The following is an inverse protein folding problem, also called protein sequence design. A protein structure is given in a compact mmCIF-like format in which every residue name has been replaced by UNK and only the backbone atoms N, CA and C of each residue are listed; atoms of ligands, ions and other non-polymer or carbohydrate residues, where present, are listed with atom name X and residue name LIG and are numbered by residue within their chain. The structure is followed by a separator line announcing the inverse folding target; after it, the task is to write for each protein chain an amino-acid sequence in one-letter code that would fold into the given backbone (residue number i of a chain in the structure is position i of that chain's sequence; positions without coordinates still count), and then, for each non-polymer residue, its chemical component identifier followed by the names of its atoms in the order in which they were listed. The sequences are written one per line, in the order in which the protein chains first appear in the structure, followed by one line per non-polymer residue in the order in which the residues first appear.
data_IF_776211585151
#
_entry.id   IF_776211585151
#
_cell.length_a   1.000
_cell.length_b   1.000
_cell.length_c   1.000
_cell.angle_alpha   90.00
_cell.angle_beta   90.00
_cell.angle_gamma   90.00
#
_symmetry.space_group_name_H-M   'P 1'
#
loop_
_entity.id
_entity.type
_entity.pdbx_description
1 polymer ?
#
# COMPACT_ATOMS: atom_id res chain seq x y z
N UNK A 1 -28.07 -13.35 -26.53
CA UNK A 1 -28.18 -12.19 -25.27
C UNK A 1 -28.17 -12.46 -23.98
N UNK A 2 -28.77 -13.73 -23.46
CA UNK A 2 -28.46 -14.20 -22.51
C UNK A 2 -27.48 -14.80 -21.76
N UNK A 3 -26.94 -15.38 -22.52
CA UNK A 3 -24.97 -15.91 -22.58
C UNK A 3 -24.32 -14.99 -22.12
N UNK A 4 -24.53 -13.59 -23.14
CA UNK A 4 -23.93 -12.64 -22.74
C UNK A 4 -23.61 -12.06 -21.31
N UNK A 5 -24.80 -12.13 -20.47
CA UNK A 5 -25.16 -11.49 -19.32
C UNK A 5 -24.01 -12.16 -18.46
N UNK A 6 -24.16 -14.00 -18.56
CA UNK A 6 -23.39 -14.64 -17.84
C UNK A 6 -21.84 -14.79 -17.56
N UNK A 7 -21.56 -14.09 -18.97
CA UNK A 7 -20.18 -14.04 -19.07
C UNK A 7 -19.40 -12.51 -17.91
N UNK A 8 -20.77 -11.58 -18.21
CA UNK A 8 -20.17 -10.54 -17.14
C UNK A 8 -20.53 -10.22 -16.03
N UNK A 9 -21.44 -11.31 -15.72
CA UNK A 9 -22.12 -11.26 -14.13
C UNK A 9 -21.02 -11.85 -12.74
N UNK A 10 -19.85 -12.17 -13.94
CA UNK A 10 -18.98 -12.20 -12.66
C UNK A 10 -17.63 -11.31 -13.19
N UNK A 11 -16.82 -10.58 -12.22
CA UNK A 11 -15.56 -9.47 -12.69
C UNK A 11 -14.57 -9.99 -12.25
N UNK A 12 -13.67 -10.52 -13.11
CA UNK A 12 -12.25 -11.11 -13.39
C UNK A 12 -11.60 -10.43 -14.15
N UNK A 13 -10.27 -10.09 -13.41
CA UNK A 13 -9.19 -9.12 -14.53
C UNK A 13 -9.05 -9.91 -15.99
N UNK A 14 -8.98 -11.32 -16.17
CA UNK A 14 -8.89 -12.07 -17.44
C UNK A 14 -9.82 -12.03 -18.49
N UNK A 15 -11.41 -11.38 -18.30
CA UNK A 15 -12.39 -11.00 -18.60
C UNK A 15 -12.17 -9.63 -19.22
N UNK A 16 -11.78 -8.80 -17.96
CA UNK A 16 -11.88 -7.28 -18.40
C UNK A 16 -10.51 -7.24 -19.53
N UNK A 17 -9.23 -7.85 -19.43
CA UNK A 17 -8.44 -8.11 -20.69
C UNK A 17 -8.80 -8.51 -21.92
N UNK A 18 -10.12 -9.39 -21.68
CA UNK A 18 -10.32 -10.21 -22.84
C UNK A 18 -10.93 -8.97 -23.93
N UNK A 19 -12.13 -8.24 -23.17
CA UNK A 19 -13.41 -7.21 -23.35
C UNK A 19 -12.40 -6.34 -23.94
N UNK A 20 -11.80 -5.55 -23.03
CA UNK A 20 -10.85 -4.05 -23.51
C UNK A 20 -10.26 -4.50 -24.80
N UNK A 21 -9.21 -5.93 -24.73
CA UNK A 21 -8.52 -6.21 -26.07
C UNK A 21 -9.66 -6.22 -27.13
N UNK A 22 -10.37 -6.79 -26.82
CA UNK A 22 -11.74 -7.15 -27.78
C UNK A 22 -12.34 -5.42 -28.36
N UNK A 23 -12.42 -5.23 -27.35
CA UNK A 23 -13.48 -3.66 -27.63
C UNK A 23 -12.36 -2.69 -28.70
N UNK A 24 -11.42 -2.77 -28.11
CA UNK A 24 -10.13 -1.74 -28.70
C UNK A 24 -10.30 -2.21 -30.44
N UNK A 25 -10.09 -3.41 -30.53
CA UNK A 25 -9.82 -4.46 -32.09
C UNK A 25 -11.22 -4.06 -32.78
N UNK A 26 -12.08 -4.37 -32.53
CA UNK A 26 -13.15 -4.25 -33.17
C UNK A 26 -13.91 -2.51 -34.18
N UNK A 27 -13.46 -1.67 -33.10
CA UNK A 27 -13.86 -0.51 -33.46
C UNK A 27 -12.88 -0.49 -34.70
N UNK A 28 -10.79 -0.35 -34.18
CA UNK A 28 -10.07 -0.30 -34.95
C UNK A 28 -10.07 -1.23 -36.37
N UNK A 29 -10.77 -2.22 -36.34
CA UNK A 29 -11.15 -2.87 -37.68
C UNK A 29 -12.19 -2.18 -38.57
N UNK A 30 -13.29 -1.69 -37.44
CA UNK A 30 -14.66 -0.81 -38.41
C UNK A 30 -13.84 0.57 -38.79
N UNK A 31 -12.91 1.21 -37.80
CA UNK A 31 -12.64 2.77 -38.45
C UNK A 31 -11.50 2.35 -39.86
N UNK A 32 -10.64 1.19 -39.80
CA UNK A 32 -10.03 0.57 -40.97
C UNK A 32 -10.52 0.21 -41.88
N UNK A 33 -11.60 -0.19 -42.14
CA UNK A 33 -12.54 -0.58 -43.16
C UNK A 33 -13.70 0.38 -43.67
N UNK A 34 -13.85 1.51 -43.20
CA UNK A 34 -14.49 2.58 -43.60
C UNK A 34 -16.10 2.02 -43.81
N UNK A 35 -16.67 0.89 -43.28
CA UNK A 35 -17.76 0.34 -43.21
C UNK A 35 -18.91 1.49 -42.86
N UNK A 36 -20.02 1.56 -43.83
CA UNK A 36 -21.05 2.21 -43.75
C UNK A 36 -21.98 1.90 -42.61
N UNK A 37 -21.54 1.17 -41.51
CA UNK A 37 -22.62 0.62 -41.01
C UNK A 37 -22.82 0.83 -39.78
N UNK A 38 -24.18 1.94 -39.30
CA UNK A 38 -24.54 2.67 -38.46
C UNK A 38 -25.28 1.18 -37.63
N UNK A 39 -24.99 0.24 -37.36
CA UNK A 39 -24.87 -0.71 -35.75
C UNK A 39 -23.77 -0.90 -35.20
N UNK A 40 -22.72 -0.71 -35.81
CA UNK A 40 -21.56 -0.92 -34.80
C UNK A 40 -21.49 0.39 -33.90
N UNK A 41 -21.58 1.46 -34.12
CA UNK A 41 -21.55 2.61 -32.67
C UNK A 41 -22.18 2.30 -31.40
N UNK A 42 -23.44 1.75 -31.80
CA UNK A 42 -25.28 1.24 -31.18
C UNK A 42 -23.96 -0.26 -30.22
N UNK A 43 -23.88 -0.75 -30.97
CA UNK A 43 -23.29 -2.21 -30.28
C UNK A 43 -21.93 -1.94 -29.73
N UNK A 44 -20.91 -1.09 -30.34
CA UNK A 44 -19.80 -0.71 -28.80
C UNK A 44 -20.72 -0.01 -27.84
N UNK A 45 -21.08 0.85 -27.70
CA UNK A 45 -21.65 1.16 -26.49
C UNK A 45 -22.87 0.57 -25.49
N UNK A 46 -23.50 -0.33 -26.24
CA UNK A 46 -23.66 -1.39 -25.39
C UNK A 46 -22.75 -2.70 -24.43
N UNK A 47 -22.27 -3.04 -25.72
CA UNK A 47 -21.33 -3.71 -24.75
C UNK A 47 -20.51 -2.89 -24.19
N UNK A 48 -19.79 -1.90 -24.46
CA UNK A 48 -18.95 -1.21 -22.87
C UNK A 48 -19.97 -0.71 -22.02
N UNK A 49 -21.10 -0.56 -22.05
CA UNK A 49 -21.92 -0.08 -21.02
C UNK A 49 -22.12 -1.44 -20.12
N UNK A 50 -22.27 -2.34 -20.63
CA UNK A 50 -22.42 -3.86 -19.86
C UNK A 50 -20.95 -4.68 -19.46
N UNK A 51 -20.21 -3.93 -19.77
CA UNK A 51 -18.43 -4.23 -19.69
C UNK A 51 -17.62 -3.27 -18.43
N UNK A 52 -18.16 -1.76 -18.30
CA UNK A 52 -17.79 -1.11 -17.41
C UNK A 52 -18.40 -1.65 -15.94
N UNK A 53 -19.76 -1.86 -15.19
CA UNK A 53 -19.69 -2.74 -13.98
C UNK A 53 -18.75 -3.73 -13.86
N UNK A 54 -18.37 -4.69 -14.73
CA UNK A 54 -17.94 -5.95 -14.63
C UNK A 54 -16.26 -5.33 -14.94
N UNK A 55 -15.93 -4.46 -14.39
CA UNK A 55 -14.20 -3.92 -14.75
C UNK A 55 -13.69 -4.58 -13.69
N UNK A 56 -12.53 -5.08 -13.67
CA UNK A 56 -11.57 -5.85 -12.47
C UNK A 56 -10.02 -5.74 -12.99
N UNK A 57 -9.29 -4.97 -11.64
CA UNK A 57 -7.91 -5.37 -12.11
C UNK A 57 -7.14 -6.32 -11.22
N UNK A 58 -5.81 -7.13 -11.80
CA UNK A 58 -5.37 -8.36 -10.41
C UNK A 58 -5.34 -7.84 -9.48
N UNK A 59 -5.60 -8.35 -8.28
CA UNK A 59 -5.95 -8.12 -6.88
C UNK A 59 -4.51 -8.96 -6.49
N UNK A 60 -3.49 -8.57 -5.19
CA UNK A 60 -2.54 -9.53 -5.01
C UNK A 60 -2.98 -10.63 -4.22
N UNK A 61 -2.05 -11.95 -4.37
CA UNK A 61 -2.59 -13.49 -4.57
C UNK A 61 -1.79 -13.48 -3.06
N UNK A 62 -2.98 -14.16 -2.26
CA UNK A 62 -2.23 -14.23 -1.07
C UNK A 62 -1.97 -16.14 -1.03
N UNK A 63 -1.10 -16.27 -1.15
CA UNK A 63 -0.08 -17.47 -1.43
C UNK A 63 0.07 -17.55 0.08
N UNK A 64 -0.68 -19.11 0.59
CA UNK A 64 -0.41 -19.50 1.51
C UNK A 64 1.03 -19.90 2.37
N UNK A 65 1.01 -19.20 3.67
CA UNK A 65 2.76 -19.71 4.10
C UNK A 65 3.09 -20.88 4.21
N UNK A 66 2.52 -21.81 4.08
CA UNK A 66 3.14 -23.43 4.36
C UNK A 66 3.62 -23.82 2.85
N UNK A 67 3.90 -23.04 1.72
CA UNK A 67 4.86 -23.46 0.67
C UNK A 67 6.13 -22.58 1.07
N UNK A 68 6.91 -23.77 0.97
CA UNK A 68 8.70 -23.36 1.86
C UNK A 68 9.73 -23.77 0.22
N UNK A 69 9.19 -23.82 -0.87
CA UNK A 69 9.99 -23.83 -2.30
C UNK A 69 9.48 -22.84 -3.21
N UNK A 70 10.32 -22.77 -4.08
CA UNK A 70 9.86 -21.60 -5.27
C UNK A 70 9.63 -22.19 -6.44
N UNK A 71 8.86 -21.32 -7.18
CA UNK A 71 8.85 -21.30 -8.79
C UNK A 71 10.02 -20.19 -8.72
N UNK A 72 10.74 -20.24 -10.13
CA UNK A 72 11.36 -19.25 -10.59
C UNK A 72 9.83 -18.10 -11.07
N UNK A 73 10.65 -16.80 -11.43
CA UNK A 73 9.91 -15.86 -12.17
C UNK A 73 8.77 -16.11 -13.21
N UNK A 74 7.52 -16.79 -13.08
CA UNK A 74 6.69 -17.19 -13.96
C UNK A 74 6.82 -15.71 -14.71
N UNK A 75 6.67 -15.88 -16.39
CA UNK A 75 6.99 -14.69 -17.13
C UNK A 75 5.43 -14.16 -16.47
N UNK A 76 5.16 -13.46 -15.72
CA UNK A 76 3.74 -12.76 -15.38
C UNK A 76 3.08 -12.21 -16.58
N UNK A 77 2.19 -12.43 -17.39
CA UNK A 77 1.22 -12.70 -18.11
C UNK A 77 0.82 -10.55 -18.07
N UNK A 78 0.69 -9.68 -18.54
CA UNK A 78 -0.12 -8.12 -18.24
C UNK A 78 -1.32 -8.64 -18.02
N UNK A 79 -2.10 -8.06 -16.60
CA UNK A 79 -3.22 -8.36 -16.30
C UNK A 79 -4.46 -7.55 -17.19
N UNK A 80 -3.95 -6.82 -17.94
CA UNK A 80 -4.23 -5.88 -18.69
C UNK A 80 -3.55 -4.79 -19.43
N UNK A 81 -3.56 -4.75 -20.20
CA UNK A 81 -2.57 -3.17 -21.27
C UNK A 81 -2.99 -2.34 -21.68
N UNK A 82 -2.60 -1.07 -21.04
CA UNK A 82 -2.93 0.59 -20.65
C UNK A 82 -3.19 1.01 -21.92
N UNK A 83 -2.28 0.42 -23.08
CA UNK A 83 -2.74 0.81 -24.43
C UNK A 83 -4.16 0.37 -25.15
N UNK A 84 -4.77 -1.02 -24.52
CA UNK A 84 -6.05 -0.84 -24.93
C UNK A 84 -7.08 -0.46 -24.10
N UNK A 85 -6.62 0.56 -22.88
CA UNK A 85 -7.43 1.48 -22.67
C UNK A 85 -7.71 2.44 -22.81
N UNK A 86 -6.32 2.99 -23.52
CA UNK A 86 -6.37 4.41 -24.26
C UNK A 86 -7.10 4.43 -25.61
N UNK A 87 -6.60 3.56 -25.96
CA UNK A 87 -7.91 3.09 -27.68
C UNK A 87 -9.27 3.56 -27.28
N UNK A 88 -10.07 2.38 -25.83
CA UNK A 88 -11.06 2.64 -25.55
C UNK A 88 -11.42 4.28 -24.88
N UNK A 89 -10.97 5.27 -24.57
CA UNK A 89 -11.30 6.41 -23.93
C UNK A 89 -10.86 7.00 -25.29
N UNK A 90 -10.05 6.96 -26.87
CA UNK A 90 -10.20 7.55 -28.11
C UNK A 90 -11.73 7.35 -28.35
N UNK A 91 -12.26 6.46 -28.76
CA UNK A 91 -13.20 5.18 -29.49
C UNK A 91 -14.79 6.13 -28.45
N UNK A 92 -14.32 6.68 -27.12
CA UNK A 92 -15.41 7.04 -26.54
C UNK A 92 -15.52 8.54 -26.50
N UNK A 93 -14.87 8.69 -26.86
CA UNK A 93 -14.18 11.01 -27.35
C UNK A 93 -14.50 10.83 -28.80
N UNK A 94 -14.56 9.75 -30.29
CA UNK A 94 -15.01 10.14 -31.05
C UNK A 94 -16.79 9.48 -31.27
N UNK A 95 -16.83 9.05 -30.56
CA UNK A 95 -18.43 8.59 -30.43
C UNK A 95 -19.29 9.40 -29.17
N UNK A 96 -18.76 10.70 -28.87
CA UNK A 96 -19.30 10.94 -27.86
C UNK A 96 -19.93 10.88 -26.53
N UNK A 97 -19.52 9.44 -26.10
CA UNK A 97 -19.78 8.58 -25.05
C UNK A 97 -19.45 8.46 -23.96
N UNK A 98 -19.26 10.12 -23.61
CA UNK A 98 -18.61 11.37 -22.07
C UNK A 98 -19.12 10.44 -20.65
N UNK A 99 -20.50 10.27 -20.90
CA UNK A 99 -20.94 9.10 -19.58
C UNK A 99 -20.30 8.12 -19.39
N UNK A 100 -19.29 6.97 -20.10
CA UNK A 100 -18.60 5.94 -20.39
C UNK A 100 -17.44 6.37 -20.11
N UNK A 101 -16.79 7.50 -20.50
CA UNK A 101 -15.52 7.68 -20.08
C UNK A 101 -15.41 8.27 -18.60
N UNK A 102 -16.48 9.18 -17.95
CA UNK A 102 -16.43 9.67 -16.17
C UNK A 102 -16.99 8.19 -15.93
N UNK A 103 -17.36 7.03 -16.06
CA UNK A 103 -17.84 5.95 -15.09
C UNK A 103 -16.61 5.07 -15.24
N UNK A 104 -15.58 5.22 -16.02
CA UNK A 104 -15.05 4.31 -16.81
C UNK A 104 -13.36 4.98 -15.88
N UNK A 105 -13.42 6.18 -15.49
CA UNK A 105 -12.43 6.87 -14.58
C UNK A 105 -12.91 6.66 -13.51
N UNK A 106 -13.74 6.91 -13.26
CA UNK A 106 -14.71 6.04 -11.79
C UNK A 106 -14.06 4.67 -11.33
N UNK A 107 -14.24 4.08 -11.99
CA UNK A 107 -13.98 2.13 -11.80
C UNK A 107 -12.30 1.73 -11.68
N UNK A 108 -11.86 2.99 -12.71
CA UNK A 108 -9.73 2.06 -12.55
C UNK A 108 -9.58 2.91 -10.94
N UNK A 109 -10.12 4.20 -10.57
CA UNK A 109 -10.12 4.75 -9.70
C UNK A 109 -10.42 3.97 -8.50
N UNK A 110 -11.72 3.07 -8.27
CA UNK A 110 -12.04 2.34 -7.45
C UNK A 110 -10.79 1.09 -7.52
N UNK A 111 -10.61 0.11 -8.43
CA UNK A 111 -9.92 -1.08 -8.72
C UNK A 111 -8.43 -0.61 -8.70
N UNK A 112 -8.18 0.56 -8.45
CA UNK A 112 -6.71 0.51 -8.26
C UNK A 112 -6.55 0.78 -6.53
N UNK A 113 -7.44 0.77 -5.71
CA UNK A 113 -7.15 0.50 -4.10
C UNK A 113 -6.93 -0.81 -3.91
N UNK A 114 -7.20 -1.90 -4.87
CA UNK A 114 -7.44 -3.03 -4.25
C UNK A 114 -6.39 -4.11 -5.30
N UNK A 115 -5.81 -3.51 -6.38
CA UNK A 115 -4.86 -4.08 -7.42
C UNK A 115 -3.53 -4.66 -6.66
N UNK A 116 -2.70 -5.13 -7.59
CA UNK A 116 -1.40 -5.80 -7.53
C UNK A 116 -0.51 -4.53 -7.67
N UNK A 117 0.26 -3.54 -7.13
CA UNK A 117 0.71 -2.54 -7.55
C UNK A 117 1.81 -2.58 -8.17
N UNK A 118 2.60 -4.13 -8.42
CA UNK A 118 3.54 -4.63 -9.78
C UNK A 118 2.82 -4.43 -10.66
N UNK A 119 1.56 -4.35 -10.96
CA UNK A 119 0.81 -4.37 -12.52
C UNK A 119 0.43 -2.83 -12.58
N UNK A 120 1.00 -2.24 -11.58
CA UNK A 120 0.57 -0.33 -12.29
C UNK A 120 1.31 -0.61 -13.31
N UNK A 121 2.53 -0.38 -13.45
CA UNK A 121 3.36 -0.10 -14.66
C UNK A 121 3.24 -0.60 -15.95
N UNK A 122 2.35 -1.82 -16.14
CA UNK A 122 1.72 -2.55 -17.33
C UNK A 122 0.20 -2.10 -17.85
N UNK A 123 -0.15 -1.87 -16.55
CA UNK A 123 -1.23 -1.77 -17.07
C UNK A 123 -2.16 0.04 -17.09
N UNK A 124 -1.69 0.58 -15.82
CA UNK A 124 -1.76 2.25 -15.50
C UNK A 124 -1.26 3.39 -15.93
N UNK A 125 0.44 2.87 -15.79
CA UNK A 125 1.29 3.79 -16.54
C UNK A 125 1.33 3.87 -18.13
N UNK A 126 1.01 3.27 -19.16
CA UNK A 126 0.87 3.16 -20.56
C UNK A 126 -0.36 3.82 -21.12
N UNK A 127 -1.12 3.59 -20.16
CA UNK A 127 -2.66 4.34 -20.30
C UNK A 127 -2.88 6.15 -19.81
N UNK A 128 -1.62 6.59 -19.06
CA UNK A 128 -0.91 7.78 -18.39
C UNK A 128 -0.37 8.16 -19.64
N UNK A 129 0.39 7.96 -20.37
CA UNK A 129 1.04 8.37 -21.11
C UNK A 129 0.63 8.27 -22.57
N UNK A 130 -0.17 7.47 -22.92
CA UNK A 130 -1.20 7.95 -24.08
C UNK A 130 -2.07 8.94 -23.95
N UNK A 131 -3.17 8.92 -22.97
CA UNK A 131 -3.28 10.17 -22.54
C UNK A 131 -2.86 11.50 -22.14
N UNK A 132 -1.51 11.84 -22.02
CA UNK A 132 -0.27 12.46 -22.13
C UNK A 132 -0.20 13.03 -23.25
N UNK A 133 0.03 11.87 -24.25
CA UNK A 133 0.05 12.11 -25.74
C UNK A 133 -0.83 13.23 -26.29
N UNK A 134 -2.79 12.61 -25.45
CA UNK A 134 -3.68 13.23 -26.50
C UNK A 134 -4.04 14.69 -26.20
N UNK A 135 -3.83 14.70 -24.47
CA UNK A 135 -3.79 15.99 -23.69
C UNK A 135 -2.69 16.70 -24.99
N UNK A 136 -1.66 16.63 -24.91
CA UNK A 136 -0.19 17.12 -25.64
C UNK A 136 -0.48 17.47 -26.91
N UNK A 137 -1.83 16.90 -27.78
CA UNK A 137 -1.74 17.32 -29.20
C UNK A 137 -2.77 18.32 -29.29
N UNK A 138 -3.83 18.36 -28.12
CA UNK A 138 -4.95 19.63 -28.06
C UNK A 138 -6.25 18.47 -27.98
N UNK A 139 -5.97 17.33 -28.39
CA UNK A 139 -7.65 15.75 -28.43
C UNK A 139 -8.08 16.06 -27.41
N UNK A 140 -7.86 16.16 -26.16
CA UNK A 140 -8.09 15.76 -24.71
C UNK A 140 -7.84 17.18 -23.47
N UNK A 141 -8.83 17.57 -23.15
CA UNK A 141 -9.10 18.72 -22.02
C UNK A 141 -7.95 17.80 -20.65
N UNK A 142 -6.75 18.65 -20.14
CA UNK A 142 -6.52 17.80 -18.83
C UNK A 142 -7.33 17.88 -17.92
N UNK A 143 -8.15 18.57 -17.27
CA UNK A 143 -8.83 18.70 -16.19
C UNK A 143 -9.81 17.62 -16.28
N UNK A 144 -10.50 17.06 -17.44
CA UNK A 144 -11.15 15.74 -17.15
C UNK A 144 -10.44 14.37 -16.35
N UNK A 145 -9.29 14.69 -16.83
CA UNK A 145 -8.50 13.23 -16.52
C UNK A 145 -7.42 13.53 -15.18
N UNK A 146 -7.49 15.14 -14.47
CA UNK A 146 -6.85 15.65 -13.17
C UNK A 146 -6.88 14.10 -12.21
N UNK A 147 -8.21 14.22 -11.98
CA UNK A 147 -8.50 13.47 -10.98
C UNK A 147 -7.77 11.81 -10.89
N UNK A 148 -7.96 11.31 -12.35
CA UNK A 148 -7.37 9.92 -12.23
C UNK A 148 -5.62 10.18 -12.26
N UNK A 149 -5.04 10.97 -12.79
CA UNK A 149 -3.58 11.02 -12.70
C UNK A 149 -3.35 11.57 -11.58
N UNK A 150 -3.85 12.65 -10.63
CA UNK A 150 -3.47 12.61 -9.41
C UNK A 150 -3.71 11.70 -8.30
N UNK A 151 -4.83 11.16 -8.32
CA UNK A 151 -5.34 9.95 -7.34
C UNK A 151 -4.52 8.86 -7.70
N UNK A 152 -4.56 8.32 -8.78
CA UNK A 152 -3.88 7.33 -9.33
C UNK A 152 -2.39 7.05 -9.14
N UNK A 153 -1.66 8.67 -9.48
CA UNK A 153 -0.16 8.03 -9.15
C UNK A 153 -0.15 8.52 -7.52
N UNK A 154 -0.81 8.89 -6.73
CA UNK A 154 -0.33 9.09 -5.56
C UNK A 154 -1.04 7.67 -4.78
N UNK A 155 -2.00 7.41 -5.11
CA UNK A 155 -2.31 5.55 -4.81
C UNK A 155 -0.66 4.64 -5.36
N UNK A 156 -0.73 5.01 -6.33
CA UNK A 156 0.85 3.79 -6.45
C UNK A 156 1.93 4.44 -5.68
N UNK A 157 1.95 5.21 -5.56
CA UNK A 157 3.37 5.69 -4.36
C UNK A 157 3.23 5.42 -3.19
N UNK A 158 1.65 5.86 -2.47
CA UNK A 158 1.52 5.40 -1.22
C UNK A 158 1.45 3.98 -0.52
N UNK A 159 0.58 3.37 -1.92
CA UNK A 159 0.81 1.65 -1.28
C UNK A 159 2.28 1.22 -2.02
N UNK A 160 2.80 1.21 -3.20
CA UNK A 160 3.58 0.58 -3.76
C UNK A 160 5.45 1.22 -3.54
N UNK A 161 5.65 2.15 -2.85
CA UNK A 161 6.78 2.51 -2.00
C UNK A 161 6.67 2.24 -0.49
N UNK A 162 5.11 2.84 -0.56
CA UNK A 162 4.96 2.64 1.02
C UNK A 162 5.70 3.06 1.82
N UNK A 163 5.91 3.76 3.38
CA UNK A 163 6.74 4.36 3.98
C UNK A 163 8.26 4.01 4.57
N UNK A 164 9.24 4.87 5.04
CA UNK A 164 10.62 4.53 4.64
C UNK A 164 10.62 3.70 5.79
N UNK A 165 11.32 2.25 5.97
CA UNK A 165 11.36 1.48 7.04
C UNK A 165 12.02 2.51 7.88
N UNK A 166 11.58 2.42 9.05
CA UNK A 166 12.55 3.05 10.20
C UNK A 166 13.30 2.73 10.65
N UNK A 167 14.49 3.50 10.23
CA UNK A 167 15.71 2.80 10.79
C UNK A 167 15.53 2.75 12.81
N UNK A 168 15.59 1.23 12.61
CA UNK A 168 16.00 1.09 14.60
C UNK A 168 17.09 1.42 14.45
N UNK A 169 17.16 2.07 15.83
CA UNK A 169 18.57 1.59 16.49
C UNK A 169 18.93 0.56 17.17
N UNK A 170 20.23 0.25 17.18
CA UNK A 170 20.69 -0.91 17.81
C UNK A 170 19.93 -1.77 18.81
N UNK A 171 18.66 -1.54 19.30
CA UNK A 171 17.94 -2.56 20.12
C UNK A 171 17.42 -3.38 19.65
N UNK A 172 17.00 -4.65 20.34
CA UNK A 172 16.75 -5.73 19.80
C UNK A 172 15.28 -6.51 20.91
N UNK A 173 14.48 -7.23 20.95
CA UNK A 173 13.66 -7.65 21.74
C UNK A 173 14.25 -8.93 22.92
N UNK A 174 13.51 -8.51 23.85
CA UNK A 174 14.41 -9.31 25.12
C UNK A 174 13.99 -10.86 25.21
N UNK A 175 15.48 -11.56 25.30
CA UNK A 175 15.17 -13.45 25.99
C UNK A 175 14.47 -13.16 26.74
N UNK A 176 13.55 -14.27 26.79
CA UNK A 176 13.37 -14.69 27.97
C UNK A 176 13.66 -16.12 28.27
N UNK A 177 13.82 -15.75 29.81
CA UNK A 177 14.58 -17.27 30.55
C UNK A 177 14.10 -17.81 31.46
N UNK A 178 13.60 -19.30 31.27
CA UNK A 178 12.63 -19.57 31.91
C UNK A 178 13.10 -20.61 33.59
N UNK A 179 14.60 -21.15 33.44
CA UNK A 179 15.11 -21.08 34.04
C UNK A 179 15.79 -22.39 34.41
N UNK A 180 16.04 -22.88 32.84
CA UNK A 180 16.51 -24.32 32.73
C UNK A 180 17.75 -24.55 32.58
N UNK A 181 18.88 -23.49 33.00
CA UNK A 181 19.69 -23.55 33.17
C UNK A 181 20.27 -23.70 34.36
N UNK A 182 20.62 -25.12 35.22
CA UNK A 182 21.63 -24.94 36.27
C UNK A 182 22.85 -24.73 36.35
N UNK A 183 23.27 -23.28 36.32
CA UNK A 183 24.09 -22.81 36.50
C UNK A 183 25.37 -22.92 37.91
N UNK A 184 26.10 -23.32 38.00
CA UNK A 184 27.53 -23.16 38.97
C UNK A 184 27.16 -21.96 39.75
N UNK A 185 26.89 -21.64 40.69
CA UNK A 185 26.94 -20.24 41.50
C UNK A 185 27.52 -20.49 42.45
N UNK A 186 28.90 -19.14 43.02
CA UNK A 186 29.58 -19.78 44.03
C UNK A 186 28.74 -19.70 45.30
N UNK A 187 29.19 -20.29 45.89
CA UNK A 187 28.22 -20.32 47.37
C UNK A 187 26.62 -20.85 47.22
N UNK A 188 25.91 -21.50 46.24
CA UNK A 188 24.83 -21.58 46.43
C UNK A 188 24.50 -22.78 45.87
N UNK A 189 25.60 -23.78 45.07
CA UNK A 189 25.27 -24.99 44.57
C UNK A 189 24.62 -25.54 43.13
N UNK A 190 24.51 -26.18 42.47
CA UNK A 190 23.36 -26.51 41.91
C UNK A 190 21.89 -25.99 41.61
N UNK A 191 21.16 -24.98 42.10
CA UNK A 191 19.97 -24.70 42.34
C UNK A 191 19.61 -24.09 41.32
N UNK A 192 18.04 -24.73 40.81
CA UNK A 192 17.45 -24.18 39.28
C UNK A 192 17.06 -23.04 39.25
N UNK A 193 17.76 -21.80 39.02
CA UNK A 193 16.97 -20.04 39.02
C UNK A 193 15.63 -20.24 38.81
N UNK A 194 14.70 -19.26 39.05
CA UNK A 194 13.32 -18.69 38.85
C UNK A 194 14.05 -18.41 37.40
N UNK A 195 12.53 -18.58 36.66
CA UNK A 195 12.75 -17.57 35.31
C UNK A 195 12.63 -16.21 35.79
N UNK A 196 13.55 -15.57 34.66
CA UNK A 196 13.62 -14.09 34.87
C UNK A 196 14.76 -13.77 35.68
N UNK A 197 15.31 -14.70 36.87
CA UNK A 197 16.50 -14.19 37.68
C UNK A 197 17.80 -14.65 37.31
N UNK A 198 17.99 -15.07 36.16
CA UNK A 198 19.31 -15.30 35.29
C UNK A 198 19.73 -14.33 34.76
N UNK A 199 21.25 -13.90 35.71
CA UNK A 199 22.31 -12.71 35.86
C UNK A 199 23.04 -12.50 34.21
N UNK A 200 23.10 -13.88 33.63
CA UNK A 200 23.53 -14.12 32.09
C UNK A 200 23.00 -13.59 31.23
N UNK A 201 21.36 -13.93 31.04
CA UNK A 201 20.54 -13.60 30.78
C UNK A 201 20.29 -11.77 30.69
N UNK A 202 20.53 -11.56 32.12
CA UNK A 202 20.05 -9.91 32.51
C UNK A 202 21.20 -9.18 31.46
N UNK A 203 22.35 -10.09 31.79
CA UNK A 203 23.47 -8.74 30.65
C UNK A 203 23.37 -8.69 29.29
N UNK A 204 23.06 -10.45 29.15
CA UNK A 204 22.84 -10.41 27.46
C UNK A 204 21.70 -8.91 27.45
N UNK A 205 20.56 -9.33 28.06
CA UNK A 205 19.59 -8.38 27.68
C UNK A 205 19.49 -6.96 27.78
N UNK A 206 20.39 -6.66 28.65
CA UNK A 206 20.99 -4.83 28.89
C UNK A 206 21.61 -4.42 27.24
N UNK A 207 22.45 -5.16 26.88
CA UNK A 207 23.20 -5.81 25.38
C UNK A 207 22.06 -5.39 24.48
N UNK A 208 21.06 -6.57 24.36
CA UNK A 208 20.31 -6.43 23.18
C UNK A 208 19.94 -4.92 23.16
N UNK A 209 19.19 -4.53 24.38
CA UNK A 209 18.40 -3.51 24.74
C UNK A 209 19.38 -1.92 23.81
N UNK A 210 20.27 -1.77 24.21
CA UNK A 210 21.30 -1.10 24.27
C UNK A 210 20.74 -0.37 22.59
N UNK A 211 20.89 0.98 22.59
CA UNK A 211 20.34 1.55 20.81
C UNK A 211 22.04 2.05 20.59
N UNK A 212 22.88 1.95 21.20
CA UNK A 212 24.41 1.69 20.30
C UNK A 212 25.23 0.97 20.41
N UNK A 213 25.55 -0.04 21.33
CA UNK A 213 25.95 -0.92 21.67
C UNK A 213 26.16 -1.78 20.33
N UNK A 214 26.60 -2.83 19.57
CA UNK A 214 26.61 -3.37 18.52
C UNK A 214 27.62 -4.44 18.81
N UNK A 215 28.53 -4.76 19.74
CA UNK A 215 29.09 -5.63 20.05
C UNK A 215 29.17 -6.04 21.36
N UNK A 216 29.22 -6.81 21.94
CA UNK A 216 29.49 -7.49 23.68
C UNK A 216 29.86 -8.64 23.85
N UNK A 217 31.07 -8.38 24.66
CA UNK A 217 32.13 -9.57 25.11
C UNK A 217 31.64 -10.06 26.38
N UNK A 218 31.61 -11.47 26.51
CA UNK A 218 31.06 -12.03 27.71
C UNK A 218 31.97 -13.38 27.97
N UNK A 219 33.46 -12.68 28.92
CA UNK A 219 34.35 -13.81 29.05
C UNK A 219 33.47 -14.92 30.23
N UNK A 220 33.26 -16.12 30.01
CA UNK A 220 33.18 -16.49 30.94
C UNK A 220 33.37 -18.30 30.65
N UNK A 221 32.69 -19.56 31.84
CA UNK A 221 33.06 -20.87 31.15
C UNK A 221 32.36 -21.25 30.35
N UNK A 222 32.51 -22.33 29.69
CA UNK A 222 31.66 -22.81 28.00
C UNK A 222 29.75 -23.37 28.55
N UNK A 223 29.66 -23.94 29.76
CA UNK A 223 28.19 -23.91 29.74
C UNK A 223 27.44 -22.64 29.69
N UNK A 224 28.27 -21.63 30.57
CA UNK A 224 27.54 -20.56 30.02
C UNK A 224 27.46 -19.28 29.23
N UNK A 225 28.48 -19.66 27.91
CA UNK A 225 27.84 -19.10 26.90
C UNK A 225 27.38 -20.59 25.83
N UNK A 226 27.27 -21.36 26.01
CA UNK A 226 26.02 -22.19 25.32
C UNK A 226 24.95 -21.93 25.80
N UNK A 227 24.60 -21.40 27.47
CA UNK A 227 23.30 -21.32 27.88
C UNK A 227 22.90 -19.54 26.69
N UNK A 228 23.75 -18.75 26.94
CA UNK A 228 23.54 -17.70 25.85
C UNK A 228 23.34 -17.79 24.26
N UNK A 229 23.85 -18.97 24.02
CA UNK A 229 24.14 -19.00 22.45
C UNK A 229 22.52 -19.95 22.17
N UNK A 230 22.01 -20.69 23.06
CA UNK A 230 21.01 -21.67 23.48
C UNK A 230 19.15 -20.84 23.73
N UNK A 231 19.88 -19.00 23.87
CA UNK A 231 19.03 -18.23 24.28
C UNK A 231 19.08 -17.02 23.01
N UNK A 232 19.70 -17.19 22.00
CA UNK A 232 20.10 -16.02 21.28
C UNK A 232 19.64 -16.86 19.76
N UNK A 233 18.17 -16.61 19.53
CA UNK A 233 17.86 -17.16 18.34
C UNK A 233 17.83 -16.19 17.16
N UNK A 234 17.68 -17.14 16.30
CA UNK A 234 18.07 -16.32 14.70
C UNK A 234 17.00 -14.66 14.64
N UNK A 235 15.94 -14.63 15.26
CA UNK A 235 15.09 -13.57 15.71
C UNK A 235 15.43 -12.06 16.15
N UNK A 236 17.00 -12.44 17.36
CA UNK A 236 17.60 -11.49 17.38
C UNK A 236 18.43 -10.55 16.47
N UNK A 237 18.64 -11.05 15.23
CA UNK A 237 19.73 -10.83 14.14
C UNK A 237 20.91 -10.59 14.63
N UNK A 238 21.87 -11.20 15.17
CA UNK A 238 23.11 -11.59 16.21
C UNK A 238 24.11 -12.63 15.85
N UNK A 239 25.36 -12.87 15.24
CA UNK A 239 26.09 -13.32 15.40
C UNK A 239 26.77 -13.55 16.72
N UNK A 240 27.25 -15.44 17.03
CA UNK A 240 27.97 -15.34 17.98
C UNK A 240 29.67 -15.48 17.54
N UNK A 241 30.79 -15.64 18.27
CA UNK A 241 31.89 -15.76 17.93
C UNK A 241 32.49 -16.29 19.35
N UNK A 242 33.54 -16.81 19.68
CA UNK A 242 34.20 -17.29 20.56
C UNK A 242 35.84 -16.87 20.68
N UNK A 243 35.81 -15.54 20.82
CA UNK A 243 37.46 -15.31 21.15
C UNK A 243 38.49 -15.57 22.23
N UNK A 244 39.44 -16.60 21.88
CA UNK A 244 40.45 -17.46 22.70
C UNK A 244 41.53 -16.81 23.09
N UNK A 245 41.78 -15.15 23.41
CA UNK A 245 42.98 -15.16 23.60
C UNK A 245 43.38 -15.48 25.00
N UNK A 246 42.53 -15.69 25.72
CA UNK A 246 43.08 -15.98 27.42
C UNK A 246 41.78 -16.94 27.82
N UNK A 247 42.09 -17.91 28.51
CA UNK A 247 40.83 -18.03 29.50
C UNK A 247 40.37 -17.79 31.13
N UNK A 248 39.53 -17.59 31.04
CA UNK A 248 38.19 -17.97 30.05
C UNK A 248 37.77 -18.03 28.92
N UNK A 249 37.27 -18.47 27.64
CA UNK A 249 37.47 -17.58 26.56
C UNK A 249 35.93 -16.71 26.67
N UNK A 250 36.20 -15.78 25.89
CA UNK A 250 34.97 -15.00 25.89
C UNK A 250 33.99 -15.18 24.40
N UNK A 251 32.78 -15.54 25.07
CA UNK A 251 31.61 -14.70 23.81
C UNK A 251 31.27 -13.51 23.55
N UNK A 252 31.52 -13.24 22.04
CA UNK A 252 31.49 -12.35 22.01
C UNK A 252 30.06 -12.07 20.67
N UNK A 253 29.00 -11.69 21.15
CA UNK A 253 27.69 -11.46 20.27
C UNK A 253 27.98 -10.07 19.84
N UNK A 254 27.66 -9.79 17.79
CA UNK A 254 27.60 -9.05 17.75
C UNK A 254 26.11 -8.69 16.96
N UNK A 255 25.93 -7.90 17.31
CA UNK A 255 24.13 -7.42 16.05
C UNK A 255 24.48 -7.11 14.97
N UNK A 256 23.87 -7.64 14.00
CA UNK A 256 23.96 -6.87 12.71
C UNK A 256 22.45 -6.58 12.19
N UNK A 257 22.31 -6.12 11.26
CA UNK A 257 21.10 -5.27 10.48
C UNK A 257 20.73 -6.38 9.15
N UNK A 258 20.95 -7.45 8.73
CA UNK A 258 20.80 -7.75 7.23
C UNK A 258 19.49 -7.64 7.14
N UNK A 259 18.48 -8.02 8.05
CA UNK A 259 17.07 -8.04 7.68
C UNK A 259 16.59 -6.41 7.47
N UNK A 260 16.85 -5.43 8.28
CA UNK A 260 16.27 -4.10 7.83
C UNK A 260 16.96 -3.32 7.16
N UNK A 261 18.94 -3.75 6.41
CA UNK A 261 19.51 -3.20 5.50
C UNK A 261 18.59 -3.55 4.47
N UNK A 262 18.34 -5.35 4.02
CA UNK A 262 17.54 -5.25 2.91
C UNK A 262 16.41 -4.77 3.07
N UNK A 263 15.49 -4.96 3.74
CA UNK A 263 14.27 -3.96 3.63
C UNK A 263 14.55 -2.23 2.97
N UNK A 264 15.12 -1.79 3.80
CA UNK A 264 15.83 -0.05 3.22
C UNK A 264 15.97 -0.36 2.06
N UNK A 265 16.83 -1.52 1.43
CA UNK A 265 17.39 -1.58 -0.20
C UNK A 265 16.29 -2.13 -0.92
N UNK A 266 15.20 -3.06 -0.56
CA UNK A 266 14.08 -3.31 -1.48
C UNK A 266 13.35 -1.97 -1.47
N UNK A 267 12.96 -1.22 -0.46
CA UNK A 267 12.50 0.49 -0.17
C UNK A 267 12.91 0.98 -1.29
N UNK A 268 14.42 1.53 -0.90
CA UNK A 268 14.92 2.35 -2.54
C UNK A 268 14.79 1.98 -3.33
N UNK A 269 14.99 0.46 -3.93
CA UNK A 269 14.83 0.32 -5.01
C UNK A 269 13.50 0.68 -5.61
N UNK A 270 12.29 0.34 -5.54
CA UNK A 270 10.96 1.24 -5.30
C UNK A 270 10.85 2.77 -5.91
N UNK A 271 11.39 3.20 -4.53
CA UNK A 271 11.74 4.73 -5.24
C UNK A 271 12.23 4.91 -5.85
N UNK A 272 13.32 3.84 -6.32
CA UNK A 272 13.90 4.37 -7.77
C UNK A 272 13.38 4.00 -8.61
N UNK A 273 12.91 3.07 -9.07
CA UNK A 273 11.69 2.39 -10.01
C UNK A 273 10.63 3.64 -10.33
N UNK A 274 10.23 3.92 -9.24
CA UNK A 274 8.83 4.68 -9.53
C UNK A 274 9.20 6.56 -9.94
N UNK A 275 10.68 6.72 -9.61
CA UNK A 275 11.35 7.87 -9.83
C UNK A 275 11.56 7.82 -11.65
N UNK A 276 12.15 6.67 -11.58
CA UNK A 276 12.14 6.40 -13.49
C UNK A 276 11.06 6.43 -14.53
N UNK A 277 9.79 5.75 -13.69
CA UNK A 277 8.65 5.70 -14.31
C UNK A 277 8.26 7.48 -14.19
N UNK A 278 7.73 8.03 -13.14
CA UNK A 278 7.67 9.57 -13.22
C UNK A 278 9.04 10.40 -13.86
N UNK A 279 9.86 10.18 -13.99
CA UNK A 279 10.55 10.78 -15.33
C UNK A 279 10.51 10.21 -16.93
N UNK A 280 10.18 9.09 -16.61
CA UNK A 280 9.75 9.05 -18.50
C UNK A 280 8.44 9.46 -19.27
N UNK A 281 7.75 9.32 -17.65
CA UNK A 281 6.32 10.55 -18.16
C UNK A 281 6.74 11.43 -18.67
N UNK A 282 7.16 12.50 -17.35
CA UNK A 282 7.17 14.14 -17.53
C UNK A 282 8.84 14.31 -18.79
N UNK A 283 9.62 13.38 -19.44
CA UNK A 283 10.72 13.24 -20.28
C UNK A 283 10.18 13.54 -21.60
N UNK A 284 8.97 12.65 -21.78
CA UNK A 284 8.04 12.52 -22.84
C UNK A 284 7.24 13.32 -23.53
N UNK A 285 6.71 14.00 -22.44
CA UNK A 285 5.19 14.47 -22.19
C UNK A 285 5.98 16.04 -21.76
N UNK A 286 6.32 16.81 -21.12
CA UNK A 286 6.55 18.10 -20.67
C UNK A 286 5.03 18.82 -20.63
N UNK A 287 4.15 18.17 -20.03
CA UNK A 287 2.73 18.72 -20.07
C UNK A 287 2.36 18.04 -18.21
N UNK A 288 3.27 17.57 -17.84
CA UNK A 288 2.76 16.64 -16.23
C UNK A 288 2.26 17.54 -15.61
N UNK A 289 3.20 18.94 -15.60
CA UNK A 289 2.84 20.10 -14.64
C UNK A 289 1.30 20.45 -14.59
N UNK A 290 0.98 20.63 -15.74
CA UNK A 290 -0.52 20.76 -16.42
C UNK A 290 -1.74 19.70 -15.63
N UNK A 291 -1.31 18.73 -15.45
CA UNK A 291 -2.20 17.54 -15.27
C UNK A 291 -2.33 17.24 -13.33
N UNK A 292 -0.93 17.52 -12.99
CA UNK A 292 -0.52 17.06 -11.81
C UNK A 292 -1.42 18.57 -10.51
N UNK A 293 -0.75 19.69 -11.44
CA UNK A 293 -1.11 20.80 -10.66
C UNK A 293 -0.28 20.93 -9.81
N UNK A 294 -1.03 21.37 -8.44
CA UNK A 294 -0.81 21.63 -7.09
C UNK A 294 -0.29 19.90 -6.45
N UNK A 295 -0.25 19.17 -6.79
CA UNK A 295 0.35 17.55 -6.70
C UNK A 295 1.40 17.09 -7.42
N UNK A 296 1.91 18.09 -8.74
CA UNK A 296 2.92 17.84 -8.97
C UNK A 296 4.69 17.45 -8.48
N UNK A 297 4.84 18.64 -7.79
CA UNK A 297 6.29 18.68 -6.69
C UNK A 297 5.91 17.31 -5.53
N UNK A 298 4.46 16.76 -4.99
CA UNK A 298 4.76 15.94 -4.26
C UNK A 298 4.97 14.30 -4.66
N UNK A 299 4.30 14.41 -5.76
CA UNK A 299 4.45 13.25 -6.45
C UNK A 299 5.83 13.23 -7.19
N UNK A 300 6.17 14.30 -7.70
CA UNK A 300 7.71 14.15 -8.51
C UNK A 300 8.77 13.87 -7.59
N UNK A 301 8.45 14.11 -6.10
CA UNK A 301 9.73 13.86 -5.16
C UNK A 301 9.06 12.62 -4.53
N UNK A 302 8.02 11.99 -4.66
CA UNK A 302 8.01 10.70 -4.10
C UNK A 302 7.75 11.06 -2.33
N UNK A 303 7.02 11.76 -2.02
CA UNK A 303 6.57 12.60 -0.54
C UNK A 303 5.65 11.18 -0.20
N UNK A 304 5.48 10.64 -0.07
CA UNK A 304 4.44 9.00 0.41
C UNK A 304 3.68 10.04 1.73
N UNK A 305 4.25 10.86 2.45
CA UNK A 305 4.08 11.23 3.52
C UNK A 305 2.39 12.43 3.41
N UNK A 306 3.06 13.60 2.31
CA UNK A 306 1.78 14.40 2.38
C UNK A 306 0.94 13.62 1.43
N UNK A 307 1.14 12.93 0.25
CA UNK A 307 0.54 12.39 -0.47
C UNK A 307 -0.84 11.16 0.05
N UNK A 308 -0.49 10.78 1.57
CA UNK A 308 -1.69 10.30 2.92
C UNK A 308 -2.06 10.91 3.01
N UNK A 309 -1.56 11.69 3.59
CA UNK A 309 -2.48 13.43 4.11
C UNK A 309 -3.58 13.85 4.05
N UNK A 310 -3.66 14.58 2.33
CA UNK A 310 -4.85 14.69 1.61
C UNK A 310 -5.72 14.08 1.38
N UNK A 311 -5.24 12.62 1.34
CA UNK A 311 -6.18 11.50 0.75
C UNK A 311 -7.31 10.92 1.72
N UNK A 312 -6.96 11.68 3.26
CA UNK A 312 -7.84 11.63 4.18
C UNK A 312 -9.04 12.98 4.08
N UNK A 313 -8.86 14.14 3.88
CA UNK A 313 -9.16 15.11 3.74
C UNK A 313 -10.16 15.34 2.92
N UNK A 314 -10.50 14.77 1.69
CA UNK A 314 -11.13 14.41 0.62
C UNK A 314 -12.40 14.02 1.17
N UNK A 315 -12.95 13.83 2.41
CA UNK A 315 -14.31 12.98 2.90
C UNK A 315 -15.15 14.38 3.51
N UNK A 316 -14.58 15.30 3.78
CA UNK A 316 -15.22 16.06 4.98
C UNK A 316 -15.59 17.88 4.47
N UNK A 317 -15.22 17.36 3.20
CA UNK A 317 -15.35 18.81 2.76
C UNK A 317 -16.54 19.39 1.64
N UNK A 318 -17.78 19.01 2.26
CA UNK A 318 -18.77 19.66 1.13
C UNK A 318 -19.82 19.55 2.08
N UNK A 319 -20.77 20.30 3.30
CA UNK A 319 -21.52 21.47 3.91
C UNK A 319 -22.09 22.27 3.78
N UNK A 320 -22.19 22.93 2.73
CA UNK A 320 -22.85 24.42 2.94
C UNK A 320 -23.37 24.38 1.45
N UNK A 321 -24.99 24.56 1.36
CA UNK A 321 -25.81 25.68 2.17
C UNK A 321 -27.45 25.41 2.06
N UNK A 322 -28.09 26.09 2.39
CA UNK A 322 -29.00 27.14 2.59
C UNK A 322 -29.69 27.42 3.65
N UNK A 323 -30.16 27.96 4.25
CA UNK A 323 -31.39 28.71 4.91
C UNK A 323 -32.60 28.48 4.04
N UNK A 324 -33.45 28.58 4.96
CA UNK A 324 -34.78 28.52 4.47
C UNK A 324 -36.34 29.45 5.50
N UNK A 325 -36.71 29.98 5.46
CA UNK A 325 -37.30 30.62 6.29
C UNK A 325 -38.57 31.01 6.50
N UNK A 326 -39.55 30.68 7.75
CA UNK A 326 -40.51 30.83 7.78
C UNK A 326 -41.35 31.13 9.17
N UNK A 327 -42.07 31.88 9.33
CA UNK A 327 -42.68 32.89 10.42
C UNK A 327 -43.30 31.84 11.72
N UNK A 328 -43.14 31.76 13.05
CA UNK A 328 -43.98 31.21 14.05
C UNK A 328 -45.29 31.51 13.87
N UNK A 329 -46.17 31.21 14.98
CA UNK A 329 -46.62 32.18 15.98
C UNK A 329 -46.27 31.64 17.71
N UNK A 330 -46.57 32.82 18.61
CA UNK A 330 -46.03 33.29 19.97
C UNK A 330 -47.33 32.53 20.61
N UNK A 331 -47.09 31.31 21.89
CA UNK A 331 -47.60 31.66 23.03
C UNK A 331 -46.73 31.81 24.29
N UNK A 332 -46.46 32.17 24.89
CA UNK A 332 -47.21 32.96 26.22
C UNK A 332 -47.36 32.67 27.76
N UNK A 333 -47.08 33.01 28.51
CA UNK A 333 -46.95 32.55 30.20
C UNK A 333 -46.71 31.62 30.35
N UNK A 334 -45.90 31.32 31.90
CA UNK A 334 -45.93 32.38 33.17
C UNK A 334 -45.38 31.58 34.44
N UNK A 335 -45.49 32.71 35.72
CA UNK A 335 -44.30 32.55 36.76
C UNK A 335 -44.78 31.20 38.10
N UNK A 336 -43.27 31.16 37.92
CA UNK A 336 -43.22 30.58 40.03
C UNK A 336 -44.10 28.88 40.35
N UNK A 337 -43.60 28.64 40.84
CA UNK A 337 -43.18 28.68 42.17
C UNK A 337 -41.97 27.66 43.17
N UNK A 338 -41.69 27.96 44.39
CA UNK A 338 -40.88 27.30 44.81
C UNK A 338 -41.69 25.79 46.16
N UNK A 339 -41.45 25.32 46.49
CA UNK A 339 -42.00 24.51 47.64
C UNK A 339 -40.37 23.78 48.22
N UNK A 340 -40.73 23.42 49.83
CA UNK A 340 -39.42 22.78 50.87
C UNK A 340 -39.92 22.23 51.35
N UNK A 341 -39.42 20.80 51.74
CA UNK A 341 -39.97 19.92 52.70
C UNK A 341 -38.71 18.69 52.74
N UNK A 342 -37.67 19.33 53.91
CA UNK A 342 -37.53 19.11 55.41
C UNK A 342 -36.92 17.72 55.04
N UNK A 343 -35.89 17.43 56.21
CA UNK A 343 -35.58 16.48 56.55
C UNK A 343 -35.28 15.99 58.28
N UNK A 344 -34.60 15.07 58.73
CA UNK A 344 -34.77 15.00 60.15
C UNK A 344 -35.90 14.11 60.54
N UNK A 345 -36.26 13.32 61.30
CA UNK A 345 -35.48 12.43 62.11
C UNK A 345 -36.64 11.39 62.58
N UNK A 346 -35.72 10.10 63.43
CA UNK A 346 -34.63 9.95 64.13
C UNK A 346 -34.10 8.45 63.27
N UNK A 347 -33.39 7.47 63.59
CA UNK A 347 -32.62 7.19 64.92
C UNK A 347 -31.56 6.58 64.94
#
# INVERSE_FOLDING_TARGET
MSELHEILDTPTPEKTAFIMSFLSRIYEHFRSTGSVRTDIPDMYEVLLRAAIPGFALRKPEEHPRYYRYSPEEEIREPALNGHDLALIFQHCRELGLEECINQMIGRILEEIDTMDMKDFPTSILPLLEDLLSDIKKGEVNAERFKRLFQTGLAKYIVTYVSDEPKQLKWSRELTKCNGDYRGYFPGYGATKLKAGTCQDCRQMNVFLQSPTETVWRFPAAEARRKHLINKLSDKHECFTTIEKPHTPFSLVVTKHKRSMDEKHRKWKARVSEVKGHLQSLEGRHRILDNVLHERYADIMAVRVKNLRVEAGQAVEGSNDRSEHTQAGPSQVAGQKRKAAVVDLTDD
#
